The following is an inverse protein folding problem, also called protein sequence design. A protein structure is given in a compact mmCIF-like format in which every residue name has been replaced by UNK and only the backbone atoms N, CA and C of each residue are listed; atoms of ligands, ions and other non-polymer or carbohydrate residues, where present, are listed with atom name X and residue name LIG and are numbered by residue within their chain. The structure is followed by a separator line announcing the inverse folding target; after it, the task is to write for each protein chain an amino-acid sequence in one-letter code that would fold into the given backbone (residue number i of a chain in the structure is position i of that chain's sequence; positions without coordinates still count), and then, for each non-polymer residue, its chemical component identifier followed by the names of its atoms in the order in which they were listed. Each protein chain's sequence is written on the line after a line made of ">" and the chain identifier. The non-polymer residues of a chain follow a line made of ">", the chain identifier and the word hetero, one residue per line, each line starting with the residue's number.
data_IF_066362405360
#
_entry.id   IF_066362405360
#
_cell.length_a   1.000
_cell.length_b   1.000
_cell.length_c   1.000
_cell.angle_alpha   90.00
_cell.angle_beta   90.00
_cell.angle_gamma   90.00
#
_symmetry.space_group_name_H-M   'P 1'
#
loop_
_entity.id
_entity.type
_entity.pdbx_description
1 polymer ?
#
# COMPACT_ATOMS: atom_id res chain seq x y z
N UNK A 1 2.76 -17.54 6.14
CA UNK A 1 2.74 -17.71 7.90
C UNK A 1 1.60 -16.93 8.63
N UNK A 2 2.27 -15.81 8.58
CA UNK A 2 0.68 -14.34 9.07
C UNK A 2 0.94 -13.57 8.24
N UNK A 3 -0.05 -12.77 8.54
CA UNK A 3 -0.43 -11.39 8.21
C UNK A 3 -1.28 -10.44 9.19
N UNK A 4 -1.15 -9.07 9.20
CA UNK A 4 -2.23 -8.46 9.88
C UNK A 4 -3.90 -8.60 9.44
N UNK A 5 -4.34 -8.62 10.83
CA UNK A 5 -5.81 -8.41 10.15
C UNK A 5 -6.55 -7.32 8.87
N UNK A 6 -5.73 -6.18 9.84
CA UNK A 6 -6.61 -5.05 8.99
C UNK A 6 -6.22 -5.18 7.39
N UNK A 7 -7.24 -4.82 6.34
CA UNK A 7 -6.62 -5.03 5.00
C UNK A 7 -6.11 -3.80 4.27
N UNK A 8 -4.97 -3.69 3.23
CA UNK A 8 -4.09 -3.10 2.59
C UNK A 8 -5.18 -2.52 2.18
N UNK A 9 -5.06 -0.82 1.94
CA UNK A 9 -6.11 -0.32 0.84
C UNK A 9 -4.30 1.22 0.36
N UNK A 10 -4.82 0.85 -0.87
CA UNK A 10 -4.33 2.02 -1.90
C UNK A 10 -4.98 3.04 -1.92
N UNK A 11 -3.73 4.52 -1.62
CA UNK A 11 -5.04 5.74 -1.72
C UNK A 11 -4.31 6.54 -2.88
N UNK A 12 -4.90 7.32 -3.19
CA UNK A 12 -4.54 8.46 -4.01
C UNK A 12 -4.72 9.66 -3.64
N UNK A 13 -3.37 10.42 -3.09
CA UNK A 13 -3.81 11.85 -2.30
C UNK A 13 -3.77 13.18 -3.17
N UNK A 14 -4.35 14.46 -2.77
CA UNK A 14 -4.11 15.40 -3.78
C UNK A 14 -3.90 16.26 -2.31
N UNK A 15 -3.59 17.65 -2.67
CA UNK A 15 -3.77 18.51 -1.76
C UNK A 15 -4.94 19.34 -1.69
N UNK A 16 -5.03 19.05 -0.64
CA UNK A 16 -6.89 19.64 0.24
C UNK A 16 -7.13 20.50 -0.25
N UNK A 17 -6.60 21.86 -0.72
CA UNK A 17 -6.81 23.11 -1.79
C UNK A 17 -6.68 22.92 -3.10
N UNK A 18 -6.38 21.76 -3.66
CA UNK A 18 -6.35 21.40 -4.67
C UNK A 18 -8.17 21.32 -5.72
N UNK A 19 -7.94 21.96 -6.31
CA UNK A 19 -8.81 22.24 -7.65
C UNK A 19 -9.51 20.42 -8.38
N UNK A 20 -8.16 19.61 -7.90
CA UNK A 20 -8.96 18.48 -8.51
C UNK A 20 -9.73 17.72 -7.73
N UNK A 21 -11.23 17.97 -8.31
CA UNK A 21 -12.12 17.25 -7.54
C UNK A 21 -12.55 15.57 -7.68
N UNK A 22 -12.28 14.84 -8.73
CA UNK A 22 -12.13 13.54 -9.44
C UNK A 22 -10.74 13.29 -9.77
N UNK A 23 -10.69 11.69 -9.85
CA UNK A 23 -9.74 11.26 -10.59
C UNK A 23 -9.73 11.37 -12.19
N UNK A 24 -10.99 11.87 -13.22
CA UNK A 24 -10.64 12.25 -14.31
C UNK A 24 -9.99 14.30 -14.10
N UNK A 25 -9.66 14.52 -13.45
CA UNK A 25 -9.01 15.66 -13.61
C UNK A 25 -7.30 15.27 -13.31
N UNK A 26 -7.10 14.31 -13.28
CA UNK A 26 -5.53 13.89 -13.58
C UNK A 26 -5.00 13.59 -14.60
N UNK A 27 -6.25 13.98 -15.37
CA UNK A 27 -5.46 13.10 -17.28
C UNK A 27 -4.70 13.92 -17.73
N UNK A 28 -3.99 13.51 -18.21
CA UNK A 28 -2.86 13.71 -19.16
C UNK A 28 -1.47 14.36 -17.77
N UNK A 29 -1.53 14.28 -16.80
CA UNK A 29 -1.06 15.17 -15.15
C UNK A 29 0.11 14.24 -14.96
N UNK A 30 1.21 14.26 -14.09
CA UNK A 30 1.87 13.95 -13.38
C UNK A 30 1.51 13.55 -12.06
N UNK A 31 2.26 12.28 -11.73
CA UNK A 31 1.68 11.31 -10.20
C UNK A 31 2.32 10.81 -9.67
N UNK A 32 2.88 11.19 -8.45
CA UNK A 32 4.02 10.30 -8.06
C UNK A 32 3.90 9.16 -7.26
N UNK A 33 4.75 8.56 -7.29
CA UNK A 33 4.61 7.15 -6.69
C UNK A 33 5.58 6.98 -6.02
N UNK A 34 5.92 6.26 -4.48
CA UNK A 34 6.59 5.46 -4.18
C UNK A 34 7.83 4.72 -5.00
N UNK A 35 7.58 3.22 -5.23
CA UNK A 35 8.29 2.56 -6.32
C UNK A 35 7.17 2.10 -7.47
N UNK A 36 7.73 1.89 -8.56
CA UNK A 36 7.10 1.06 -9.96
C UNK A 36 5.96 -0.02 -9.30
N UNK A 37 6.39 -1.10 -8.67
CA UNK A 37 5.84 -2.12 -8.28
C UNK A 37 5.63 -1.76 -6.78
N UNK A 38 5.58 -1.14 -6.35
CA UNK A 38 4.53 -1.17 -4.51
C UNK A 38 3.24 -1.06 -4.84
N UNK A 39 2.86 -2.45 -4.44
CA UNK A 39 1.66 -3.21 -4.83
C UNK A 39 0.47 -2.17 -5.02
N UNK A 40 0.18 -1.60 -3.59
CA UNK A 40 -1.06 -0.67 -3.70
C UNK A 40 -0.97 1.14 -4.16
N UNK A 41 0.00 0.89 -3.71
CA UNK A 41 0.79 2.52 -3.73
C UNK A 41 0.72 2.92 -4.96
N UNK A 42 0.93 2.06 -5.98
CA UNK A 42 1.24 2.08 -7.52
C UNK A 42 1.12 1.45 -8.16
N UNK A 43 1.59 0.03 -8.00
CA UNK A 43 0.81 -1.00 -8.93
C UNK A 43 -0.40 -0.95 -9.31
N UNK A 44 -1.33 -1.21 -8.06
CA UNK A 44 -2.84 -1.68 -8.22
C UNK A 44 -2.87 0.15 -8.73
N UNK A 45 -2.52 1.25 -7.75
CA UNK A 45 -3.33 2.34 -8.39
C UNK A 45 -3.51 2.87 -9.64
N UNK A 46 -1.83 2.65 -10.48
CA UNK A 46 -2.07 2.74 -11.74
C UNK A 46 -2.54 1.97 -12.88
N UNK A 47 -2.80 0.68 -12.66
CA UNK A 47 -3.87 -0.34 -13.32
C UNK A 47 -5.33 0.38 -12.81
N UNK A 48 -5.99 0.94 -11.45
CA UNK A 48 -7.43 1.41 -11.51
C UNK A 48 -7.00 2.42 -12.63
N UNK A 49 -6.58 3.33 -12.63
CA UNK A 49 -6.21 4.74 -13.15
C UNK A 49 -6.06 4.75 -14.19
N UNK A 50 -5.71 3.54 -14.97
CA UNK A 50 -5.82 3.05 -16.37
C UNK A 50 -6.67 1.99 -16.94
N UNK A 51 -7.18 1.40 -16.04
CA UNK A 51 -8.34 0.18 -16.42
C UNK A 51 -9.75 0.88 -15.87
N UNK A 52 -10.03 1.14 -15.33
CA UNK A 52 -10.83 1.85 -15.08
C UNK A 52 -11.52 3.11 -14.88
N UNK A 53 -10.73 4.07 -15.27
CA UNK A 53 -10.74 5.55 -15.10
C UNK A 53 -10.56 6.19 -16.61
N UNK A 54 -9.71 5.24 -17.06
CA UNK A 54 -9.56 5.22 -18.69
C UNK A 54 -8.35 6.73 -18.74
N UNK A 55 -8.18 7.65 -17.78
CA UNK A 55 -6.60 8.30 -17.86
C UNK A 55 -5.63 8.09 -18.22
N UNK A 56 -4.93 9.22 -19.04
CA UNK A 56 -3.63 9.00 -19.15
C UNK A 56 -2.48 9.83 -18.44
N UNK A 57 -1.71 9.86 -17.74
CA UNK A 57 -0.74 10.02 -16.90
C UNK A 57 0.19 9.55 -16.79
N UNK A 58 1.33 10.78 -16.16
CA UNK A 58 3.61 10.85 -16.63
C UNK A 58 3.39 9.63 -14.65
N UNK A 59 3.89 8.86 -14.57
CA UNK A 59 4.27 8.13 -13.21
C UNK A 59 5.91 8.68 -13.01
N UNK A 60 5.77 9.65 -11.87
CA UNK A 60 7.50 9.83 -11.20
C UNK A 60 7.49 8.85 -9.99
N UNK A 61 8.85 8.33 -10.17
CA UNK A 61 9.35 7.36 -8.57
C UNK A 61 10.02 8.49 -7.85
N UNK A 62 9.76 8.36 -6.84
CA UNK A 62 10.21 9.36 -5.53
C UNK A 62 10.71 8.37 -4.27
N UNK A 63 10.97 7.14 -4.36
CA UNK A 63 11.75 6.08 -3.67
C UNK A 63 10.70 5.42 -2.47
N UNK A 64 9.81 6.54 -1.74
CA UNK A 64 9.36 6.14 -0.27
C UNK A 64 7.90 7.15 -0.18
N UNK A 65 7.03 6.84 0.86
CA UNK A 65 5.85 7.21 0.49
C UNK A 65 5.67 8.45 1.39
N UNK A 66 6.62 8.47 2.12
CA UNK A 66 6.95 9.99 2.63
C UNK A 66 7.28 11.29 1.90
N UNK A 67 7.71 10.85 0.93
CA UNK A 67 8.34 11.73 -0.30
C UNK A 67 7.03 11.93 -1.79
N UNK A 68 6.50 10.90 -1.76
CA UNK A 68 5.05 11.16 -2.36
C UNK A 68 4.50 12.17 -1.79
N UNK A 69 4.24 12.27 -0.19
CA UNK A 69 3.37 12.60 -0.16
C UNK A 69 3.80 14.33 0.29
N UNK A 70 4.85 14.07 0.71
CA UNK A 70 6.09 15.60 0.46
C UNK A 70 5.53 16.65 -0.85
N UNK A 71 6.26 15.72 -1.82
CA UNK A 71 6.03 16.19 -3.48
C UNK A 71 4.54 16.96 -4.08
N UNK A 72 3.44 15.58 -2.77
CA UNK A 72 2.11 16.51 -3.13
C UNK A 72 1.61 17.84 -2.50
N UNK A 73 2.41 18.21 -0.90
CA UNK A 73 2.27 18.87 -0.59
C UNK A 73 3.04 20.28 -0.95
N UNK A 74 4.45 19.83 -1.23
CA UNK A 74 4.82 21.02 -1.99
C UNK A 74 4.31 21.38 -3.39
N UNK A 75 3.18 21.00 -3.77
CA UNK A 75 2.80 21.23 -5.18
C UNK A 75 3.31 20.93 -5.83
N UNK A 76 4.23 20.40 -6.38
CA UNK A 76 5.80 19.37 -6.86
C UNK A 76 4.86 18.86 -7.98
N UNK A 77 3.79 17.83 -7.88
CA UNK A 77 2.85 17.50 -8.36
C UNK A 77 1.29 17.30 -7.72
N UNK A 78 0.64 17.16 -8.81
CA UNK A 78 -0.85 17.21 -8.64
C UNK A 78 -1.49 15.90 -7.42
N UNK A 79 -1.10 14.98 -7.93
CA UNK A 79 -1.41 13.91 -7.20
C UNK A 79 -0.21 12.49 -6.41
N UNK A 80 -0.73 12.09 -5.21
CA UNK A 80 0.31 10.52 -5.41
C UNK A 80 -0.18 9.99 -4.78
N UNK A 81 0.66 8.91 -5.06
CA UNK A 81 -0.13 7.07 -4.16
C UNK A 81 0.64 6.86 -3.35
N UNK A 82 -0.37 6.42 -2.17
CA UNK A 82 0.62 5.89 -0.91
C UNK A 82 -0.41 4.62 -0.18
N UNK A 83 -0.30 4.22 0.79
CA UNK A 83 -1.15 3.22 1.66
C UNK A 83 -1.69 4.02 2.52
N UNK A 84 -3.18 3.25 3.07
CA UNK A 84 -4.18 3.82 4.36
C UNK A 84 -2.76 3.87 5.52
N UNK A 85 -1.92 2.71 6.00
CA UNK A 85 -0.75 3.17 7.30
C UNK A 85 0.17 3.68 7.13
N UNK A 86 0.68 4.28 5.98
CA UNK A 86 1.99 5.21 5.73
C UNK A 86 1.01 6.70 5.99
N UNK A 87 0.24 6.94 5.42
CA UNK A 87 -0.37 8.34 5.41
C UNK A 87 -1.09 8.31 6.86
N UNK A 88 -1.46 7.21 7.70
CA UNK A 88 -1.85 7.73 9.01
C UNK A 88 -0.48 7.83 9.91
N UNK A 89 0.45 7.37 9.43
CA UNK A 89 1.62 7.56 10.51
C UNK A 89 2.06 9.10 10.22
N UNK A 90 1.99 9.91 9.05
CA UNK A 90 2.20 11.18 9.16
C UNK A 90 2.01 11.89 9.91
N UNK A 91 3.12 13.17 10.13
CA UNK A 91 2.76 13.86 10.99
C UNK A 91 1.42 14.54 10.77
N UNK A 92 1.02 15.60 11.94
CA UNK A 92 -0.68 15.95 11.71
C UNK A 92 -0.51 17.56 10.72
N UNK A 93 0.88 18.19 10.15
CA UNK A 93 1.19 18.95 9.89
C UNK A 93 0.90 18.64 8.06
N UNK A 94 1.69 17.14 7.69
CA UNK A 94 1.62 16.77 6.56
C UNK A 94 0.00 16.69 6.12
N UNK A 95 -0.70 15.65 7.04
CA UNK A 95 -1.99 14.79 6.83
C UNK A 95 -2.79 16.26 7.00
N UNK A 96 -2.90 17.35 7.40
CA UNK A 96 -3.59 18.22 6.95
C UNK A 96 -4.02 18.90 5.75
N UNK A 97 -2.69 19.09 5.16
CA UNK A 97 -2.68 19.63 3.91
C UNK A 97 -2.71 18.58 2.87
N UNK A 98 -3.45 17.29 3.10
CA UNK A 98 -3.51 16.14 2.45
C UNK A 98 -5.00 16.01 2.29
N UNK A 99 -5.76 15.47 0.79
CA UNK A 99 -7.37 14.89 1.10
C UNK A 99 -6.75 13.54 0.32
N UNK A 100 -7.48 12.61 0.60
CA UNK A 100 -7.56 11.09 0.07
C UNK A 100 -8.90 11.39 -1.47
N UNK A 101 -8.48 11.34 -2.52
CA UNK A 101 -8.99 11.67 -3.82
C UNK A 101 -9.84 10.32 -3.84
N UNK A 102 -8.94 9.39 -3.67
CA UNK A 102 -9.57 7.76 -4.22
C UNK A 102 -9.11 6.79 -3.34
N UNK A 103 -9.57 5.77 -2.67
CA UNK A 103 -9.02 4.31 -2.48
C UNK A 103 -9.22 3.37 -3.40
N UNK A 104 -8.47 2.32 -3.47
CA UNK A 104 -8.33 1.33 -4.16
C UNK A 104 -9.21 0.22 -3.12
N UNK A 105 -10.26 -1.10 -3.72
CA UNK A 105 -10.59 -1.74 -3.29
C UNK A 105 -9.00 -2.54 -1.86
N UNK A 106 -9.79 -3.24 -1.12
CA UNK A 106 -9.38 -3.22 -0.11
C UNK A 106 -7.97 -4.55 -0.02
N UNK A 107 -7.03 -4.97 0.03
CA UNK A 107 -6.50 -6.45 -0.17
C UNK A 107 -5.71 -7.29 1.29
N UNK A 108 -5.49 -8.07 0.90
CA UNK A 108 -4.52 -9.15 2.19
C UNK A 108 -3.14 -7.83 2.34
N UNK A 109 -2.74 -7.86 3.42
CA UNK A 109 -1.54 -6.51 3.60
C UNK A 109 -0.60 -7.67 3.47
N UNK A 110 1.10 -7.35 3.31
CA UNK A 110 1.91 -8.33 3.24
C UNK A 110 2.11 -9.49 4.08
N UNK A 111 1.97 -10.63 3.65
CA UNK A 111 2.46 -11.53 4.56
C UNK A 111 3.85 -11.38 5.12
N UNK A 112 3.94 -12.15 6.50
CA UNK A 112 5.83 -12.73 7.00
C UNK A 112 5.05 -13.86 5.95
N UNK A 113 6.29 -14.22 5.51
CA UNK A 113 6.49 -15.42 4.22
C UNK A 113 7.97 -16.35 4.48
N UNK A 114 7.69 -17.60 4.51
CA UNK A 114 9.02 -18.33 4.62
C UNK A 114 8.99 -19.66 2.97
N UNK A 115 10.24 -19.46 3.32
CA UNK A 115 10.84 -20.07 1.91
C UNK A 115 10.43 -21.94 1.72
N UNK A 116 9.79 -22.17 0.98
CA UNK A 116 9.39 -24.11 1.34
C UNK A 116 10.63 -25.06 2.16
N UNK A 117 11.96 -24.08 1.25
CA UNK A 117 13.34 -24.83 2.09
C UNK A 117 13.34 -25.12 3.33
N UNK A 118 12.60 -24.22 4.56
CA UNK A 118 12.75 -24.14 6.06
C UNK A 118 12.08 -24.95 6.40
N UNK A 119 12.24 -25.86 7.47
CA UNK A 119 11.49 -26.98 7.74
C UNK A 119 10.16 -26.55 8.26
N UNK A 120 9.19 -27.43 7.80
CA UNK A 120 7.40 -27.38 8.37
C UNK A 120 7.66 -27.26 9.77
N UNK A 121 8.04 -27.70 11.16
CA UNK A 121 8.26 -27.50 12.36
C UNK A 121 8.87 -25.90 12.33
N UNK A 122 9.81 -25.44 11.98
CA UNK A 122 10.47 -24.19 12.31
C UNK A 122 9.07 -22.93 11.46
N UNK A 123 8.66 -23.18 10.61
CA UNK A 123 7.57 -22.26 10.32
C UNK A 123 6.70 -22.25 10.90
N UNK A 124 6.21 -23.82 11.57
CA UNK A 124 4.87 -23.70 12.33
C UNK A 124 5.09 -22.54 13.85
N UNK A 125 6.34 -23.23 14.30
CA UNK A 125 6.83 -22.36 15.63
C UNK A 125 6.88 -21.86 15.64
N UNK A 126 7.19 -20.18 14.37
CA UNK A 126 7.91 -19.27 14.21
C UNK A 126 5.88 -18.54 13.79
N UNK A 127 5.05 -18.97 13.53
CA UNK A 127 3.60 -18.41 12.84
C UNK A 127 2.72 -18.82 14.19
N UNK A 128 3.50 -19.26 15.05
CA UNK A 128 2.63 -19.72 16.87
C UNK A 128 3.18 -18.49 17.08
N UNK A 129 4.62 -18.50 17.71
CA UNK A 129 5.03 -17.40 18.62
C UNK A 129 4.29 -16.11 18.06
N UNK A 130 4.17 -15.82 16.62
CA UNK A 130 4.10 -14.13 16.53
C UNK A 130 2.04 -14.04 16.73
N UNK A 131 1.47 -15.30 16.52
CA UNK A 131 -0.10 -15.39 16.72
C UNK A 131 -0.08 -15.13 18.28
N UNK A 132 0.66 -15.98 19.07
CA UNK A 132 0.79 -15.45 20.48
C UNK A 132 1.09 -13.84 21.03
N UNK A 133 2.19 -13.63 20.54
CA UNK A 133 2.19 -12.00 20.58
C UNK A 133 0.95 -11.10 20.29
N UNK A 134 0.56 -11.82 19.56
CA UNK A 134 -0.84 -10.62 19.06
C UNK A 134 -2.11 -10.73 19.98
N UNK A 135 -1.54 -11.80 20.92
CA UNK A 135 -2.84 -12.10 21.94
C UNK A 135 -2.11 -11.26 23.28
N UNK A 136 -0.82 -10.88 23.48
CA UNK A 136 -0.45 -10.26 24.68
C UNK A 136 -0.54 -8.50 24.49
N UNK A 137 -1.28 -7.75 24.84
CA UNK A 137 -1.39 -6.44 24.53
C UNK A 137 -0.16 -5.41 24.86
N UNK A 138 0.67 -6.17 25.89
CA UNK A 138 2.23 -5.29 25.92
C UNK A 138 2.75 -5.34 24.70
N UNK A 139 2.52 -6.23 24.17
CA UNK A 139 3.77 -6.47 22.67
C UNK A 139 3.05 -5.68 21.27
N UNK A 140 1.75 -5.77 21.28
CA UNK A 140 1.37 -5.14 20.15
C UNK A 140 1.97 -3.98 19.67
N UNK A 141 2.49 -3.07 20.61
CA UNK A 141 3.56 -1.92 20.48
C UNK A 141 4.31 -2.38 19.04
N UNK A 142 5.31 -3.30 19.61
CA UNK A 142 6.74 -3.88 18.83
C UNK A 142 5.86 -4.47 17.18
N UNK A 143 4.94 -5.02 17.36
CA UNK A 143 4.18 -5.73 15.74
C UNK A 143 3.79 -4.62 15.40
N UNK A 144 3.24 -3.30 16.12
CA UNK A 144 2.73 -2.17 14.90
C UNK A 144 4.02 -1.61 14.39
N UNK A 145 5.37 -1.63 15.02
CA UNK A 145 6.49 -1.17 14.21
C UNK A 145 6.62 -1.91 12.81
N UNK A 146 6.38 -3.05 12.64
CA UNK A 146 6.46 -4.26 11.71
C UNK A 146 4.76 -4.18 11.14
N UNK A 147 3.82 -2.81 11.28
CA UNK A 147 2.52 -2.77 10.76
C UNK A 147 1.94 -4.03 10.91
N UNK A 148 1.90 -4.70 12.13
CA UNK A 148 1.05 -6.32 12.29
C UNK A 148 0.66 -6.48 13.46
N UNK A 149 0.01 -5.23 14.21
CA UNK A 149 -0.53 -5.22 15.67
C UNK A 149 -1.95 -6.26 15.64
N UNK A 150 -2.30 -6.81 14.89
CA UNK A 150 -3.35 -7.76 15.05
C UNK A 150 -2.81 -9.20 14.42
N UNK A 151 -1.33 -9.76 13.82
CA UNK A 151 -1.46 -11.18 13.18
C UNK A 151 -2.53 -12.13 13.34
N UNK A 152 -2.80 -12.88 11.86
CA UNK A 152 -3.48 -13.51 11.85
C UNK A 152 -3.07 -14.49 10.94
N UNK A 153 -3.59 -16.47 10.82
CA UNK A 153 -3.05 -17.28 9.56
C UNK A 153 -3.36 -16.74 8.40
N UNK A 154 -2.59 -16.44 7.84
CA UNK A 154 -1.93 -16.09 5.91
C UNK A 154 -2.49 -17.24 5.43
N UNK A 155 -3.52 -17.34 4.51
CA UNK A 155 -3.57 -18.31 3.65
C UNK A 155 -3.67 -17.86 2.30
N UNK A 156 -2.81 -18.96 1.01
CA UNK A 156 -2.55 -18.07 -0.34
C UNK A 156 -4.36 -18.13 -0.78
N UNK A 157 -5.06 -19.38 -0.69
CA UNK A 157 -6.25 -19.27 -1.61
C UNK A 157 -7.09 -18.04 -1.21
N UNK A 158 -7.53 -18.25 0.05
CA UNK A 158 -8.22 -16.83 0.48
C UNK A 158 -7.93 -15.52 0.22
N UNK A 159 -6.34 -15.40 0.62
CA UNK A 159 -6.25 -13.62 0.76
C UNK A 159 -5.64 -13.48 -0.46
N UNK A 160 -4.30 -14.34 -1.11
CA UNK A 160 -3.53 -14.11 -2.24
C UNK A 160 -3.76 -14.12 -3.73
N UNK A 161 -4.11 -15.41 -4.13
CA UNK A 161 -5.18 -16.11 -5.14
C UNK A 161 -6.20 -15.19 -5.84
N UNK A 162 -7.07 -13.89 -5.14
CA UNK A 162 -7.96 -13.04 -5.83
C UNK A 162 -7.05 -11.93 -6.23
N UNK A 163 -5.57 -11.94 -5.79
CA UNK A 163 -5.05 -10.67 -6.49
C UNK A 163 -4.60 -11.40 -7.94
N UNK A 164 -4.51 -12.41 -7.94
CA UNK A 164 -3.99 -13.16 -9.97
C UNK A 164 -4.93 -12.36 -10.72
N UNK A 165 -6.13 -11.89 -10.35
CA UNK A 165 -7.25 -11.28 -10.89
C UNK A 165 -7.58 -10.18 -11.76
N UNK A 166 -6.15 -9.55 -10.97
CA UNK A 166 -6.15 -7.82 -11.20
C UNK A 166 -5.28 -7.64 -12.16
N UNK A 167 -4.52 -8.95 -13.16
CA UNK A 167 -3.80 -8.89 -13.87
C UNK A 167 -2.64 -7.92 -14.00
N UNK A 168 -2.29 -7.85 -12.73
CA UNK A 168 -1.25 -6.32 -13.09
C UNK A 168 0.23 -6.77 -13.45
N UNK A 169 0.57 -7.89 -13.91
CA UNK A 169 1.78 -8.44 -14.78
C UNK A 169 2.11 -7.37 -15.36
N UNK A 170 1.08 -6.65 -16.47
CA UNK A 170 1.84 -5.72 -17.16
C UNK A 170 1.77 -4.37 -16.39
N UNK A 171 1.53 -4.22 -15.57
CA UNK A 171 2.49 -3.23 -14.89
C UNK A 171 3.57 -3.11 -13.80
N UNK A 172 4.33 -4.27 -14.26
CA UNK A 172 5.59 -4.42 -13.51
C UNK A 172 6.78 -4.04 -13.89
N UNK A 173 6.88 -3.20 -13.41
CA UNK A 173 8.62 -2.81 -14.42
C UNK A 173 9.55 -3.59 -13.33
N UNK A 174 10.53 -4.34 -14.52
CA UNK A 174 11.19 -4.97 -14.21
C UNK A 174 12.69 -3.50 -13.93
N UNK A 175 13.11 -3.99 -12.85
CA UNK A 175 14.32 -3.02 -12.50
C UNK A 175 15.59 -3.55 -13.27
N UNK A 176 16.35 -2.98 -14.03
CA UNK A 176 17.57 -3.29 -14.74
C UNK A 176 18.58 -3.12 -14.09
#
# INVERSE_FOLDING_TARGET
>A
LVRDKTPLIGILVVRKDSEVKEVKDLDGKVIAFPAPNAFAASLYMRAILTEKFKIKFTPVYVKTHDNVYRQVVLGKVLAGGGVNNTFLRQPEEVKRELRILYETPPSAPHPLSAHPRVPREVREKVKQAILEMGKDEKLKPILDRIQMPNPVPADYERDYKPLEKLRLEKYIELEE
#
